data_IF_076827086105
#
_entry.id   IF_076827086105
#
_cell.length_a   1.000
_cell.length_b   1.000
_cell.length_c   1.000
_cell.angle_alpha   90.00
_cell.angle_beta   90.00
_cell.angle_gamma   90.00
#
_symmetry.space_group_name_H-M   'P 1'
#
loop_
_entity.id
_entity.type
_entity.pdbx_description
1 polymer ?
#
# COMPACT_ATOMS: atom_id res chain seq x y z
N UNK A 1 -3.62 -4.06 4.17
CA UNK A 1 -3.61 -4.46 5.65
C UNK A 1 -4.56 -3.88 6.77
N UNK A 2 -4.76 -3.31 6.95
CA UNK A 2 -6.45 -2.17 7.80
C UNK A 2 -7.40 -2.56 7.06
N UNK A 3 -7.58 -2.56 5.70
CA UNK A 3 -9.06 -2.75 5.17
C UNK A 3 -9.50 -3.78 5.70
N UNK A 4 -8.84 -5.31 4.95
CA UNK A 4 -8.43 -6.92 5.64
C UNK A 4 -8.79 -6.58 7.09
N UNK A 5 -7.78 -6.20 7.70
CA UNK A 5 -8.27 -6.44 9.23
C UNK A 5 -9.32 -5.97 9.79
N UNK A 6 -10.09 -5.09 9.39
CA UNK A 6 -11.33 -4.25 9.60
C UNK A 6 -12.41 -5.17 9.50
N UNK A 7 -12.16 -5.13 8.09
CA UNK A 7 -13.47 -6.32 7.18
C UNK A 7 -13.87 -7.61 8.03
N UNK A 8 -12.61 -8.26 8.24
CA UNK A 8 -12.38 -9.62 9.04
C UNK A 8 -13.45 -9.43 10.33
N UNK A 9 -12.84 -8.59 10.93
CA UNK A 9 -13.50 -8.41 12.40
C UNK A 9 -15.13 -7.51 12.33
N UNK A 10 -15.83 -8.06 11.06
CA UNK A 10 -17.17 -7.07 10.97
C UNK A 10 -17.00 -5.75 10.85
N UNK A 11 -16.21 -5.30 10.33
CA UNK A 11 -16.96 -3.73 9.81
C UNK A 11 -16.79 -3.93 8.19
N UNK A 12 -17.93 -2.72 8.09
CA UNK A 12 -18.20 -2.41 6.56
C UNK A 12 -17.24 -1.67 6.17
N UNK A 13 -16.60 -1.97 4.89
CA UNK A 13 -15.32 -1.06 4.80
C UNK A 13 -15.52 -1.19 3.04
N UNK A 14 -15.20 0.56 2.97
CA UNK A 14 -14.44 0.77 1.83
C UNK A 14 -13.28 0.98 1.33
N UNK A 15 -12.28 0.57 0.55
CA UNK A 15 -11.25 1.26 0.37
C UNK A 15 -11.16 1.66 -1.26
N UNK A 16 -10.29 2.58 -0.91
CA UNK A 16 -10.27 4.06 -2.17
C UNK A 16 -9.00 3.83 -2.73
N UNK A 17 -8.76 3.78 -3.95
CA UNK A 17 -7.24 3.06 -4.24
C UNK A 17 -7.51 4.07 -5.53
N UNK A 18 -6.09 5.06 -5.91
CA UNK A 18 -6.45 5.60 -6.59
C UNK A 18 -6.02 4.68 -8.10
N UNK A 19 -4.88 4.01 -8.06
CA UNK A 19 -4.38 3.19 -8.69
C UNK A 19 -5.26 2.16 -9.53
N UNK A 20 -5.21 1.10 -10.82
CA UNK A 20 -5.50 -0.13 -10.54
C UNK A 20 -5.50 -1.42 -10.02
N UNK A 21 -4.47 -0.90 -8.65
CA UNK A 21 -4.48 -2.45 -8.17
C UNK A 21 -4.29 -1.35 -6.53
N UNK A 22 -4.10 -2.80 -5.36
CA UNK A 22 -4.34 -1.93 -4.38
C UNK A 22 -2.85 -2.61 -3.74
N UNK A 23 -2.52 -1.90 -3.18
CA UNK A 23 -0.80 -2.17 -2.17
C UNK A 23 -0.14 -1.32 -2.57
N UNK A 24 0.19 -0.35 -3.65
CA UNK A 24 1.22 0.85 -3.84
C UNK A 24 2.34 0.32 -4.19
N UNK A 25 3.44 1.04 -3.40
CA UNK A 25 5.06 0.82 -4.05
C UNK A 25 5.25 -0.93 -4.14
N UNK A 26 4.80 -1.72 -3.03
CA UNK A 26 4.43 -3.68 -3.06
C UNK A 26 4.27 -3.77 -4.96
N UNK A 27 2.87 -3.76 -5.12
CA UNK A 27 2.53 -3.47 -6.70
C UNK A 27 2.46 -2.64 -7.47
N UNK A 28 1.92 -1.84 -7.78
CA UNK A 28 2.11 -1.06 -9.17
C UNK A 28 3.32 0.20 -8.64
N UNK A 29 3.95 -0.11 -7.58
CA UNK A 29 5.85 0.61 -7.04
C UNK A 29 6.24 -0.54 -7.95
N UNK A 30 6.30 -1.70 -7.96
CA UNK A 30 6.92 -2.78 -8.77
C UNK A 30 8.13 -3.38 -7.61
N UNK A 31 7.86 -2.67 -6.10
CA UNK A 31 9.18 -3.10 -5.37
C UNK A 31 9.32 -4.22 -5.18
N UNK A 32 9.98 -5.52 -5.48
CA UNK A 32 10.30 -6.43 -5.19
C UNK A 32 10.25 -7.07 -4.06
N UNK A 33 11.01 -6.20 -3.24
CA UNK A 33 11.86 -6.67 -1.88
C UNK A 33 11.35 -5.86 -0.65
N UNK A 34 10.42 -6.86 0.19
CA UNK A 34 10.15 -6.47 1.86
C UNK A 34 11.47 -6.67 2.38
N UNK A 35 11.41 -5.73 2.83
CA UNK A 35 12.80 -5.08 4.07
C UNK A 35 12.56 -5.26 5.53
N UNK A 36 13.15 -5.79 5.88
CA UNK A 36 12.26 -5.95 7.78
C UNK A 36 11.41 -6.99 8.16
N UNK A 37 11.28 -7.42 8.77
CA UNK A 37 10.01 -8.26 9.58
C UNK A 37 9.04 -8.02 10.42
N UNK A 38 7.77 -8.33 10.61
CA UNK A 38 7.21 -8.20 11.81
C UNK A 38 6.28 -9.05 12.30
N UNK A 39 5.79 -9.45 13.31
CA UNK A 39 5.53 -10.78 13.99
C UNK A 39 3.98 -11.03 13.66
N UNK A 40 3.52 -10.45 12.47
CA UNK A 40 2.14 -10.27 12.25
C UNK A 40 1.48 -11.37 11.21
N UNK A 41 0.60 -12.12 12.30
CA UNK A 41 0.40 -13.87 11.15
C UNK A 41 -0.15 -13.32 9.90
N UNK A 42 -0.53 -12.23 9.63
CA UNK A 42 -0.83 -11.87 8.11
C UNK A 42 0.20 -11.40 7.16
N UNK A 43 1.43 -10.95 7.64
CA UNK A 43 2.38 -10.60 7.00
C UNK A 43 3.32 -12.14 6.58
N UNK A 44 3.34 -13.00 7.62
CA UNK A 44 3.38 -14.20 7.07
C UNK A 44 2.69 -14.89 5.99
N UNK A 45 1.49 -14.85 6.05
CA UNK A 45 0.47 -15.17 5.03
C UNK A 45 0.63 -14.60 3.65
N UNK A 46 0.55 -13.59 3.36
CA UNK A 46 1.04 -13.05 2.60
C UNK A 46 2.21 -13.42 1.61
N UNK A 47 3.57 -13.15 2.27
CA UNK A 47 4.98 -14.20 2.27
C UNK A 47 4.81 -15.40 1.38
N UNK A 48 3.85 -15.94 2.44
CA UNK A 48 3.70 -17.42 2.38
C UNK A 48 3.04 -17.94 0.48
N UNK A 49 2.12 -16.70 0.64
CA UNK A 49 1.32 -17.22 -0.86
C UNK A 49 2.10 -16.14 -1.92
N UNK A 50 2.93 -15.50 -1.85
CA UNK A 50 3.40 -14.57 -2.91
C UNK A 50 5.08 -14.81 -3.27
N UNK A 51 5.67 -14.99 -1.65
CA UNK A 51 7.54 -14.94 -2.19
C UNK A 51 7.92 -16.06 -3.03
N UNK A 52 8.82 -15.84 -3.95
CA UNK A 52 9.52 -16.38 -4.75
C UNK A 52 10.42 -17.70 -3.83
N UNK A 53 10.81 -16.87 -2.62
CA UNK A 53 11.55 -18.04 -1.79
C UNK A 53 10.63 -19.51 -1.21
N UNK A 54 11.58 -20.39 -1.22
CA UNK A 54 10.81 -21.79 -0.52
C UNK A 54 10.25 -21.72 0.80
N UNK A 55 8.69 -22.15 0.87
CA UNK A 55 8.15 -22.34 2.53
C UNK A 55 9.10 -22.83 3.52
N UNK A 56 9.61 -21.81 4.11
CA UNK A 56 10.56 -21.95 5.55
C UNK A 56 11.30 -21.18 5.82
N UNK A 57 12.03 -20.58 4.64
CA UNK A 57 12.98 -19.75 4.55
C UNK A 57 12.48 -18.10 4.72
N UNK A 58 11.14 -17.73 5.25
CA UNK A 58 10.97 -16.34 6.22
C UNK A 58 11.25 -15.83 7.30
N UNK A 59 11.30 -16.71 7.79
CA UNK A 59 12.28 -16.74 9.37
C UNK A 59 13.43 -15.98 9.31
N UNK A 60 13.49 -14.90 9.97
CA UNK A 60 14.58 -14.44 9.98
C UNK A 60 15.72 -13.82 9.00
N UNK A 61 14.98 -13.45 7.88
CA UNK A 61 15.75 -12.80 6.71
C UNK A 61 15.28 -11.72 6.43
N UNK A 62 16.16 -10.56 6.53
CA UNK A 62 15.96 -8.79 6.44
C UNK A 62 15.23 -8.60 5.14
N UNK A 63 15.85 -9.53 4.04
CA UNK A 63 14.84 -9.25 2.76
C UNK A 63 14.45 -10.26 2.48
N UNK A 64 12.64 -10.01 2.06
CA UNK A 64 12.13 -11.32 1.54
C UNK A 64 11.51 -10.87 -0.63
N UNK A 65 11.70 -11.49 -0.90
CA UNK A 65 11.84 -11.72 -2.30
C UNK A 65 10.03 -11.86 -2.80
N UNK A 66 9.12 -10.88 -3.55
CA UNK A 66 7.80 -10.71 -4.00
C UNK A 66 7.89 -10.82 -5.00
N UNK A 67 6.77 -11.27 -6.02
CA UNK A 67 6.25 -11.53 -6.79
C UNK A 67 5.02 -10.20 -6.90
N UNK A 68 5.40 -8.72 -7.36
CA UNK A 68 4.20 -8.07 -7.49
C UNK A 68 3.04 -8.25 -8.05
N UNK A 69 3.21 -9.38 -9.12
CA UNK A 69 2.15 -9.35 -10.07
C UNK A 69 0.90 -10.12 -9.20
N UNK A 70 1.44 -11.53 -8.02
CA UNK A 70 0.58 -12.50 -7.66
C UNK A 70 0.36 -11.33 -6.33
N UNK A 71 1.14 -10.50 -6.21
CA UNK A 71 0.61 -9.89 -4.80
C UNK A 71 -0.84 -8.86 -5.03
N UNK A 72 -0.89 -8.24 -6.41
CA UNK A 72 -1.77 -8.09 -7.04
C UNK A 72 -3.14 -8.65 -7.07
N UNK A 73 -3.10 -9.76 -7.18
CA UNK A 73 -4.24 -11.14 -7.96
C UNK A 73 -4.85 -11.11 -6.00
N UNK A 74 -3.68 -11.47 -4.99
CA UNK A 74 -3.49 -11.72 -3.70
C UNK A 74 -4.18 -11.32 -2.95
N UNK A 75 -4.09 -9.26 -2.98
CA UNK A 75 -4.74 -8.24 -2.50
C UNK A 75 -6.09 -8.13 -2.54
N UNK A 76 -6.36 -8.19 -3.68
CA UNK A 76 -8.19 -8.16 -4.41
C UNK A 76 -8.66 -9.85 -3.79
N UNK A 77 -8.14 -10.51 -4.28
CA UNK A 77 -8.87 -11.90 -3.64
C UNK A 77 -8.92 -11.77 -2.17
N UNK A 78 -8.35 -11.81 -1.11
CA UNK A 78 -8.14 -11.41 0.53
C UNK A 78 -9.15 -10.28 0.53
N UNK A 79 -9.27 -9.04 -0.01
CA UNK A 79 -10.05 -7.92 0.38
C UNK A 79 -11.38 -8.44 0.05
N UNK A 80 -11.76 -9.39 -1.26
CA UNK A 80 -13.49 -9.93 -1.95
C UNK A 80 -13.71 -11.06 -1.04
N UNK A 81 -12.59 -12.17 -0.19
CA UNK A 81 -13.35 -12.63 1.06
C UNK A 81 -13.84 -12.44 2.16
N UNK A 82 -13.19 -11.15 2.02
CA UNK A 82 -13.81 -10.56 3.29
C UNK A 82 -14.86 -9.64 3.62
N UNK A 83 -15.14 -9.43 2.35
CA UNK A 83 -16.36 -8.42 1.63
C UNK A 83 -15.92 -7.06 1.98
N UNK A 84 -15.05 -6.79 1.56
CA UNK A 84 -14.32 -5.43 1.28
C UNK A 84 -15.28 -4.65 0.45
N UNK A 85 -15.20 -3.68 0.11
CA UNK A 85 -15.50 -2.91 -1.57
C UNK A 85 -14.65 -2.45 -1.51
N UNK A 86 -14.31 -1.92 -2.74
CA UNK A 86 -13.00 -1.88 -3.35
C UNK A 86 -13.38 -0.69 -4.54
N UNK A 87 -12.75 0.66 -4.17
CA UNK A 87 -12.97 1.69 -5.40
C UNK A 87 -11.44 1.76 -6.26
N UNK A 88 -11.27 1.43 -7.30
CA UNK A 88 -10.01 1.48 -8.00
C UNK A 88 -10.00 3.01 -8.83
N UNK A 89 -9.12 3.33 -9.39
CA UNK A 89 -8.91 4.32 -10.15
C UNK A 89 -9.79 5.87 -9.41
N UNK A 90 -9.66 5.50 -8.13
CA UNK A 90 -10.44 6.85 -7.06
C UNK A 90 -9.59 7.34 -6.39
N UNK A 91 -9.41 8.71 -6.67
CA UNK A 91 -8.42 9.36 -5.59
C UNK A 91 -9.32 10.14 -4.72
N UNK A 92 -8.58 10.31 -3.47
CA UNK A 92 -9.19 10.82 -2.39
C UNK A 92 -9.03 12.55 -2.44
N UNK A 93 -9.60 13.22 -2.52
CA UNK A 93 -9.52 14.64 -3.07
C UNK A 93 -9.43 15.59 -1.42
N UNK A 94 -10.34 14.94 -0.69
CA UNK A 94 -10.19 15.71 0.53
C UNK A 94 -10.91 15.32 1.39
N UNK A 95 -10.61 15.84 2.36
CA UNK A 95 -11.59 15.11 4.17
C UNK A 95 -13.14 16.20 4.46
N UNK A 96 -13.55 15.58 4.43
CA UNK A 96 -14.86 15.78 5.20
C UNK A 96 -14.69 15.91 6.76
N UNK A 97 -15.09 16.88 6.95
CA UNK A 97 -14.72 17.62 9.00
C UNK A 97 -15.73 18.56 9.22
N UNK A 98 -15.84 18.24 10.62
CA UNK A 98 -16.69 19.04 11.34
C UNK A 98 -16.10 19.29 12.60
N UNK A 99 -15.10 20.96 12.57
CA UNK A 99 -14.25 21.08 13.65
C UNK A 99 -12.98 19.85 13.52
N UNK A 100 -12.94 20.04 14.47
CA UNK A 100 -12.05 18.66 14.61
C UNK A 100 -12.36 17.03 14.26
N UNK A 101 -13.18 16.68 14.27
CA UNK A 101 -14.01 15.46 13.64
C UNK A 101 -13.86 15.38 12.28
N UNK A 102 -13.14 14.26 11.54
CA UNK A 102 -13.71 13.65 10.52
C UNK A 102 -14.39 12.84 10.52
N UNK A 103 -15.21 13.09 9.07
CA UNK A 103 -16.64 12.59 8.98
C UNK A 103 -16.51 11.91 8.00
N UNK A 104 -15.24 11.69 6.83
CA UNK A 104 -15.66 10.87 5.76
C UNK A 104 -14.05 11.41 5.11
N UNK A 105 -14.68 11.26 3.48
CA UNK A 105 -13.84 12.08 2.24
C UNK A 105 -14.30 12.05 1.53
N UNK A 106 -13.76 13.25 0.70
CA UNK A 106 -14.71 13.39 -0.87
C UNK A 106 -13.30 12.70 -1.79
N UNK A 107 -14.37 11.86 -2.68
CA UNK A 107 -13.50 11.17 -3.69
C UNK A 107 -13.44 11.43 -5.53
N UNK A 108 -12.43 11.58 -6.19
CA UNK A 108 -12.96 11.83 -7.52
C UNK A 108 -12.91 10.46 -8.36
N UNK A 109 -13.54 9.93 -9.46
CA UNK A 109 -13.56 9.23 -10.20
C UNK A 109 -13.88 9.47 -11.75
N UNK A 110 -14.16 8.61 -12.79
CA UNK A 110 -14.38 8.86 -13.68
C UNK A 110 -16.04 9.52 -14.19
N UNK A 111 -16.67 8.88 -12.74
CA UNK A 111 -18.64 8.98 -12.74
C UNK A 111 -18.21 10.69 -12.06
N UNK A 112 -17.37 11.17 -11.82
CA UNK A 112 -17.36 12.48 -11.01
C UNK A 112 -16.78 12.41 -9.73
N UNK A 113 -17.14 12.98 -8.51
CA UNK A 113 -17.23 13.73 -7.15
C UNK A 113 -17.96 13.16 -6.27
N UNK A 114 -17.88 12.57 -5.43
CA UNK A 114 -18.54 12.25 -4.44
C UNK A 114 -18.26 12.16 -2.99
N UNK A 115 -18.96 12.18 -2.22
CA UNK A 115 -18.52 12.25 -0.74
C UNK A 115 -18.64 10.70 -0.58
N UNK A 116 -18.01 10.33 0.66
CA UNK A 116 -18.17 9.38 1.57
C UNK A 116 -17.85 9.13 3.06
N UNK A 117 -19.18 9.49 3.66
CA UNK A 117 -19.51 9.09 5.15
C UNK A 117 -18.63 7.73 6.05
N UNK A 118 -18.05 8.09 6.86
CA UNK A 118 -17.52 7.13 7.86
C UNK A 118 -17.88 7.53 9.18
N UNK A 119 -17.61 6.30 10.03
CA UNK A 119 -17.65 6.33 11.38
C UNK A 119 -15.96 6.88 11.45
N UNK A 120 -15.10 5.82 10.95
CA UNK A 120 -13.47 6.11 10.82
C UNK A 120 -13.53 6.17 9.78
N UNK A 121 -12.41 6.92 9.84
CA UNK A 121 -11.47 6.92 8.09
C UNK A 121 -9.84 6.48 8.09
N UNK A 122 -9.46 5.79 7.76
CA UNK A 122 -7.91 5.79 7.73
C UNK A 122 -7.25 5.75 6.56
N UNK A 123 -6.18 7.10 7.03
CA UNK A 123 -5.40 7.52 6.10
C UNK A 123 -4.17 6.71 5.82
N UNK A 124 -3.91 6.02 4.09
CA UNK A 124 -3.58 4.96 3.99
C UNK A 124 -2.99 5.80 2.26
N UNK A 125 -3.22 6.65 2.30
CA UNK A 125 -2.67 7.72 0.94
C UNK A 125 -0.78 7.37 0.58
N UNK A 126 -0.51 7.20 1.40
CA UNK A 126 1.14 7.20 1.51
C UNK A 126 1.84 8.43 1.87
N UNK A 127 1.32 9.80 1.58
CA UNK A 127 1.76 11.06 2.05
C UNK A 127 1.33 11.63 3.11
N UNK A 128 -0.24 11.01 3.34
CA UNK A 128 -0.73 11.45 4.52
C UNK A 128 -2.05 12.94 4.00
N UNK A 129 -2.48 12.37 3.25
CA UNK A 129 -3.39 13.36 2.08
C UNK A 129 -4.23 14.15 3.22
N UNK A 130 -5.11 12.81 3.79
CA UNK A 130 -6.39 13.17 4.07
C UNK A 130 -6.19 13.95 5.38
N UNK A 131 -5.21 13.30 6.03
CA UNK A 131 -4.92 13.91 7.76
C UNK A 131 -4.41 14.96 7.50
N UNK A 132 -3.57 15.23 6.50
CA UNK A 132 -2.91 16.69 6.41
C UNK A 132 -4.25 17.81 6.11
N UNK A 133 -5.09 17.24 4.91
CA UNK A 133 -6.01 17.85 4.62
C UNK A 133 -7.35 18.12 5.53
N UNK A 134 -7.35 17.12 6.53
CA UNK A 134 -8.49 17.11 7.73
C UNK A 134 -7.96 17.89 9.30
N UNK A 135 -6.72 19.13 9.05
CA UNK A 135 -5.86 19.98 9.59
C UNK A 135 -5.08 18.93 11.03
N UNK A 136 -4.67 17.40 10.58
CA UNK A 136 -3.64 17.06 11.64
C UNK A 136 -2.59 17.43 11.59
N UNK A 137 -1.91 17.76 12.51
CA UNK A 137 0.13 18.08 12.32
C UNK A 137 0.36 17.21 11.80
N UNK A 138 1.75 17.60 11.23
CA UNK A 138 2.76 16.91 10.12
C UNK A 138 4.37 17.50 10.64
N UNK A 139 4.82 16.86 9.82
CA UNK A 139 6.27 17.24 9.62
C UNK A 139 6.78 17.07 8.33
N UNK A 140 7.14 17.82 7.44
CA UNK A 140 7.35 17.64 6.06
C UNK A 140 9.34 17.81 6.05
N UNK A 141 9.36 16.50 5.41
CA UNK A 141 11.30 16.47 5.74
C UNK A 141 12.03 16.37 6.73
N UNK A 142 13.04 16.24 6.56
CA UNK A 142 13.74 16.63 8.46
C UNK A 142 14.15 17.63 8.60
N UNK A 143 13.72 17.36 10.22
CA UNK A 143 14.41 19.58 10.79
C UNK A 143 15.40 19.90 10.41
N UNK A 144 16.56 18.84 10.42
CA UNK A 144 18.61 19.62 10.14
C UNK A 144 18.01 20.54 8.76
N UNK A 145 17.13 19.96 7.72
CA UNK A 145 17.49 20.75 6.35
C UNK A 145 16.29 20.57 5.13
N UNK A 146 14.78 20.22 5.97
CA UNK A 146 13.81 19.84 5.18
C UNK A 146 14.02 18.64 4.03
N UNK A 147 15.22 17.98 3.97
CA UNK A 147 14.83 16.90 2.79
C UNK A 147 13.98 16.30 2.94
N UNK A 148 13.23 15.51 1.55
CA UNK A 148 12.75 14.09 1.66
C UNK A 148 13.30 13.23 1.57
N UNK A 149 12.87 11.69 1.25
CA UNK A 149 13.42 10.64 0.88
C UNK A 149 13.59 11.02 -0.13
N UNK A 150 14.82 10.34 -1.12
CA UNK A 150 14.72 10.62 -2.68
C UNK A 150 13.68 9.71 -3.04
N UNK A 151 13.22 10.17 -4.36
CA UNK A 151 12.49 9.58 -5.33
C UNK A 151 13.17 8.57 -6.02
N UNK A 152 12.54 7.28 -5.94
CA UNK A 152 12.93 5.92 -6.60
C UNK A 152 11.79 5.99 -7.86
N UNK A 153 12.34 5.35 -9.40
CA UNK A 153 11.49 4.85 -9.88
C UNK A 153 12.50 3.83 -10.52
N UNK A 154 11.42 2.47 -10.67
CA UNK A 154 11.42 1.28 -10.52
C UNK A 154 10.69 0.92 -12.18
N UNK A 155 11.41 0.15 -12.46
CA UNK A 155 10.58 -0.25 -13.61
C UNK A 155 10.80 -1.87 -13.96
N UNK A 156 10.51 -2.77 -15.17
CA UNK A 156 10.66 -4.27 -15.22
C UNK A 156 11.49 -4.15 -16.54
N UNK A 157 12.30 -4.60 -16.87
CA UNK A 157 12.86 -5.40 -17.92
C UNK A 157 13.31 -6.74 -18.58
N UNK A 158 13.03 -6.66 -19.44
CA UNK A 158 12.70 -8.27 -19.95
C UNK A 158 13.53 -8.48 -21.32
N UNK A 159 14.28 -10.29 -21.15
CA UNK A 159 15.16 -9.91 -22.51
C UNK A 159 16.73 -10.27 -22.06
N UNK A 160 17.11 -9.67 -20.81
CA UNK A 160 18.41 -9.72 -19.93
C UNK A 160 19.28 -10.99 -20.22
N UNK A 161 20.26 -10.80 -20.80
CA UNK A 161 21.64 -11.77 -20.95
C UNK A 161 22.39 -11.60 -19.79
N UNK A 162 21.71 -12.97 -18.89
CA UNK A 162 22.60 -12.83 -17.32
C UNK A 162 23.88 -13.01 -17.74
N UNK A 163 24.52 -13.76 -18.42
CA UNK A 163 25.51 -13.96 -18.60
C UNK A 163 26.77 -12.71 -19.23
N UNK A 164 26.31 -11.52 -19.77
CA UNK A 164 26.62 -10.67 -20.24
C UNK A 164 26.38 -9.23 -19.42
N UNK A 165 24.93 -9.10 -18.49
CA UNK A 165 25.05 -7.84 -17.55
C UNK A 165 25.53 -7.94 -16.65
N UNK A 166 25.84 -6.72 -16.59
CA UNK A 166 27.08 -6.39 -15.25
C UNK A 166 25.90 -5.83 -14.03
N UNK A 167 25.60 -6.65 -12.85
CA UNK A 167 25.01 -6.35 -11.50
C UNK A 167 26.07 -5.36 -10.64
N UNK A 168 24.80 -4.45 -9.87
CA UNK A 168 25.51 -3.84 -9.00
C UNK A 168 25.46 -5.13 -8.07
N UNK A 169 26.81 -4.75 -7.01
CA UNK A 169 26.71 -6.02 -5.87
C UNK A 169 25.50 -5.83 -4.85
N UNK A 170 25.12 -6.72 -4.14
CA UNK A 170 24.18 -6.77 -3.36
C UNK A 170 24.28 -5.73 -2.17
N UNK A 171 23.19 -5.17 -2.05
CA UNK A 171 22.74 -3.97 -0.58
C UNK A 171 23.59 -4.40 0.33
N UNK A 172 24.49 -4.64 0.81
CA UNK A 172 25.13 -5.18 2.41
C UNK A 172 24.63 -3.93 3.67
#
# INVERSE_FOLDING_TARGET
AAAYSAAKNGAKVILVEQSGDVGGISTSGLMSHWTGSCGSPLYYEILKRTSRNNEGEFKNKITNLIDPEKLKTLYLEMLYEVGCKVMLYTFAEDAICDGDKVLGATVINKSGKTDIYAKITIDATGDGDIAARSGAEFVLGRESDNKMQPATLMFKVGGVDYDRAVFLGSFE
#
